data_IF_826211279617
#
_entry.id   IF_826211279617
#
_cell.length_a   1.000
_cell.length_b   1.000
_cell.length_c   1.000
_cell.angle_alpha   90.00
_cell.angle_beta   90.00
_cell.angle_gamma   90.00
#
_symmetry.space_group_name_H-M   'P 1'
#
loop_
_entity.id
_entity.type
_entity.pdbx_description
1 polymer ?
#
# COMPACT_ATOMS: atom_id res chain seq x y z
N UNK A 1 -18.94 -45.06 -1.59
CA UNK A 1 -18.47 -43.89 -0.67
C UNK A 1 -19.04 -42.70 -1.51
N UNK A 2 -19.86 -42.16 -1.84
CA UNK A 2 -19.81 -41.12 -3.04
C UNK A 2 -19.54 -39.74 -2.41
N UNK A 3 -18.25 -38.94 -3.31
CA UNK A 3 -17.59 -38.26 -3.20
C UNK A 3 -18.35 -36.96 -3.33
N UNK A 4 -18.84 -36.28 -2.83
CA UNK A 4 -19.49 -35.52 -2.34
C UNK A 4 -18.44 -34.13 -3.06
N UNK A 5 -18.72 -34.09 -4.06
CA UNK A 5 -18.08 -32.55 -5.40
C UNK A 5 -18.87 -31.75 -4.34
N UNK A 6 -18.42 -30.61 -3.95
CA UNK A 6 -19.03 -29.52 -3.80
C UNK A 6 -19.44 -28.59 -4.93
N UNK A 7 -21.05 -28.46 -5.01
CA UNK A 7 -21.70 -27.53 -5.81
C UNK A 7 -21.27 -26.12 -6.57
N UNK A 8 -21.16 -25.89 -7.61
CA UNK A 8 -21.13 -24.64 -7.62
C UNK A 8 -21.61 -23.51 -6.76
N UNK A 9 -22.22 -23.74 -6.66
CA UNK A 9 -23.07 -22.61 -5.58
C UNK A 9 -21.85 -22.28 -4.30
N UNK A 10 -21.88 -23.57 -3.72
CA UNK A 10 -21.27 -23.69 -2.50
C UNK A 10 -20.07 -23.48 -2.63
N UNK A 11 -19.20 -23.87 -3.66
CA UNK A 11 -17.68 -23.11 -4.17
C UNK A 11 -17.77 -21.71 -4.19
N UNK A 12 -18.91 -20.89 -5.03
CA UNK A 12 -18.74 -19.68 -5.37
C UNK A 12 -18.66 -18.55 -3.55
N UNK A 13 -19.63 -19.59 -2.60
CA UNK A 13 -19.88 -18.96 -1.25
C UNK A 13 -18.28 -18.84 -0.55
N UNK A 14 -17.78 -19.93 -0.53
CA UNK A 14 -16.68 -20.38 0.04
C UNK A 14 -15.57 -19.38 -0.21
N UNK A 15 -15.71 -19.30 -1.81
CA UNK A 15 -14.62 -17.97 -2.20
C UNK A 15 -14.80 -16.73 -1.85
N UNK A 16 -16.16 -16.21 -1.53
CA UNK A 16 -16.71 -14.74 -1.36
C UNK A 16 -16.64 -15.00 0.34
N UNK A 17 -15.98 -16.20 1.42
CA UNK A 17 -16.09 -15.94 2.34
C UNK A 17 -14.55 -15.53 2.91
N UNK A 18 -13.30 -16.16 1.54
CA UNK A 18 -12.42 -16.19 1.73
C UNK A 18 -12.17 -15.16 1.59
N UNK A 19 -12.41 -14.32 0.32
CA UNK A 19 -12.19 -12.93 -0.04
C UNK A 19 -12.39 -11.60 0.96
N UNK A 20 -13.63 -12.10 2.15
CA UNK A 20 -14.24 -11.71 3.34
C UNK A 20 -13.23 -11.45 3.84
N UNK A 21 -12.66 -12.65 4.85
CA UNK A 21 -11.82 -12.68 5.50
C UNK A 21 -10.39 -12.17 5.11
N UNK A 22 -9.95 -12.41 4.01
CA UNK A 22 -8.77 -11.69 3.51
C UNK A 22 -8.74 -10.32 3.71
N UNK A 23 -9.71 -9.83 2.75
CA UNK A 23 -9.72 -8.02 2.98
C UNK A 23 -9.60 -8.07 4.86
N UNK A 24 -10.61 -8.44 5.48
CA UNK A 24 -10.87 -7.85 6.80
C UNK A 24 -9.36 -8.29 7.47
N UNK A 25 -8.57 -9.24 7.42
CA UNK A 25 -7.18 -9.66 7.33
C UNK A 25 -6.54 -8.57 7.05
N UNK A 26 -6.19 -8.10 6.04
CA UNK A 26 -5.66 -7.32 5.22
C UNK A 26 -5.47 -5.63 6.04
N UNK A 27 -7.01 -5.12 6.86
CA UNK A 27 -7.09 -3.93 7.57
C UNK A 27 -6.45 -4.15 8.64
N UNK A 28 -5.38 -4.54 9.21
CA UNK A 28 -4.84 -4.94 10.35
C UNK A 28 -3.42 -4.20 10.31
N UNK A 29 -3.00 -3.90 11.25
CA UNK A 29 -1.26 -3.16 10.87
C UNK A 29 -0.70 -4.61 10.41
N UNK A 30 0.28 -4.27 9.63
CA UNK A 30 1.48 -5.06 9.55
C UNK A 30 2.69 -5.76 10.68
N UNK A 31 2.44 -6.71 11.35
CA UNK A 31 3.75 -7.28 12.66
C UNK A 31 4.49 -7.85 11.73
N UNK A 32 5.24 -6.96 10.88
CA UNK A 32 6.63 -8.00 10.27
C UNK A 32 7.73 -6.94 11.23
N UNK A 33 9.06 -7.94 11.73
CA UNK A 33 10.28 -7.61 11.73
C UNK A 33 10.68 -6.26 10.62
N UNK A 34 11.25 -5.38 10.80
CA UNK A 34 12.12 -4.29 10.06
C UNK A 34 12.57 -4.63 8.45
N UNK A 35 12.08 -4.90 7.44
CA UNK A 35 12.80 -4.57 6.69
C UNK A 35 14.01 -4.29 6.23
N UNK A 36 14.82 -5.93 6.00
CA UNK A 36 16.28 -5.88 5.93
C UNK A 36 16.66 -4.34 4.48
N UNK A 37 17.34 -3.48 4.91
CA UNK A 37 17.76 -2.69 4.12
C UNK A 37 19.27 -2.71 3.31
N UNK A 38 18.97 -2.55 2.70
CA UNK A 38 20.70 -2.61 1.72
C UNK A 38 21.12 -0.99 2.54
N UNK A 39 22.38 -0.76 2.57
CA UNK A 39 23.00 0.86 2.89
C UNK A 39 23.31 1.32 1.35
N UNK A 40 22.79 2.66 1.55
CA UNK A 40 23.16 3.63 0.78
C UNK A 40 24.49 3.39 0.11
N UNK A 41 25.02 3.47 -1.16
CA UNK A 41 26.37 2.83 -1.47
C UNK A 41 27.16 4.66 -1.74
N UNK A 42 28.50 4.55 -1.46
CA UNK A 42 28.94 5.89 -0.78
C UNK A 42 29.49 6.34 -2.91
N UNK A 43 30.50 7.53 -2.74
CA UNK A 43 30.44 8.07 -3.83
C UNK A 43 31.03 6.98 -4.96
N UNK A 44 31.38 6.58 -6.25
CA UNK A 44 31.60 5.83 -6.66
C UNK A 44 31.68 4.03 -7.13
N UNK A 45 30.89 3.80 -5.75
CA UNK A 45 30.24 2.39 -5.67
C UNK A 45 28.63 2.52 -6.24
N UNK A 46 28.38 1.03 -6.51
CA UNK A 46 26.92 1.01 -6.81
C UNK A 46 26.52 -0.20 -5.47
N UNK A 47 25.32 -0.88 -5.57
CA UNK A 47 24.46 -1.79 -4.68
C UNK A 47 23.45 -2.07 -5.80
N UNK A 48 23.14 -3.43 -5.87
CA UNK A 48 22.44 -4.20 -6.10
C UNK A 48 20.85 -4.66 -5.16
N UNK A 49 19.92 -4.34 -5.46
CA UNK A 49 18.71 -5.28 -4.59
C UNK A 49 17.31 -4.94 -5.40
N UNK A 50 16.66 -5.30 -4.60
CA UNK A 50 14.92 -5.04 -4.40
C UNK A 50 14.50 -3.50 -4.16
N UNK A 51 13.80 -3.24 -5.16
CA UNK A 51 12.99 -1.52 -5.00
C UNK A 51 11.49 -2.09 -4.78
N UNK A 52 10.54 -0.85 -4.64
CA UNK A 52 9.00 -1.26 -4.80
C UNK A 52 8.99 0.25 -5.38
N UNK A 53 7.79 0.38 -6.27
CA UNK A 53 6.79 1.61 -7.02
C UNK A 53 5.61 1.42 -5.70
N UNK A 54 5.13 1.73 -5.20
CA UNK A 54 3.70 1.46 -4.56
C UNK A 54 2.09 2.28 -4.92
N UNK A 55 2.90 3.19 -6.32
CA UNK A 55 2.13 3.82 -7.04
C UNK A 55 1.31 3.14 -7.81
N UNK A 56 0.01 3.01 -8.13
CA UNK A 56 -0.87 2.02 -9.01
C UNK A 56 -0.92 0.58 -8.62
N UNK A 57 -0.60 0.40 -7.04
CA UNK A 57 -1.03 -1.12 -6.75
C UNK A 57 -2.16 -1.70 -6.35
N UNK A 58 -2.98 -0.78 -6.61
CA UNK A 58 -4.35 -1.27 -6.50
C UNK A 58 -5.02 -1.51 -8.02
N UNK A 59 -4.15 -1.95 -8.94
CA UNK A 59 -4.37 -1.84 -10.54
C UNK A 59 -4.50 -3.68 -10.53
N UNK A 60 -4.74 -4.40 -9.71
CA UNK A 60 -4.45 -5.91 -9.29
C UNK A 60 -3.53 -6.70 -9.45
N UNK A 61 -3.31 -7.69 -8.77
CA UNK A 61 -2.06 -8.74 -8.71
C UNK A 61 -1.13 -8.62 -9.73
N UNK A 62 -1.15 -8.17 -10.99
CA UNK A 62 -0.76 -8.38 -11.96
C UNK A 62 0.01 -6.83 -11.84
N UNK A 63 -0.23 -5.93 -11.15
CA UNK A 63 0.51 -4.63 -10.63
C UNK A 63 1.79 -4.62 -9.12
N UNK A 64 1.27 -5.89 -8.44
CA UNK A 64 2.46 -5.75 -7.45
C UNK A 64 3.43 -6.65 -7.64
N UNK A 65 2.79 -7.19 -9.11
CA UNK A 65 4.41 -7.92 -9.44
C UNK A 65 5.11 -7.33 -10.22
N UNK A 66 4.57 -5.80 -10.88
CA UNK A 66 5.55 -5.16 -11.57
C UNK A 66 6.26 -3.89 -10.60
N UNK A 67 5.32 -3.60 -9.41
CA UNK A 67 5.77 -2.83 -8.03
C UNK A 67 7.13 -2.86 -7.64
N UNK A 68 6.85 -4.00 -7.47
CA UNK A 68 8.15 -4.49 -6.78
C UNK A 68 9.51 -5.45 -7.49
N UNK A 69 10.78 -4.81 -8.16
CA UNK A 69 11.56 -5.18 -9.25
C UNK A 69 13.05 -4.82 -8.54
N UNK A 70 13.91 -5.85 -9.35
CA UNK A 70 15.30 -5.24 -9.37
C UNK A 70 15.73 -3.84 -9.98
N UNK A 71 16.52 -3.75 -9.12
CA UNK A 71 17.40 -2.21 -9.30
C UNK A 71 19.02 -2.12 -8.79
N UNK A 72 19.40 -1.47 -9.57
CA UNK A 72 20.42 -1.01 -8.79
C UNK A 72 20.53 0.45 -8.44
N UNK A 73 21.49 1.02 -7.18
CA UNK A 73 21.55 2.40 -6.92
C UNK A 73 23.30 2.61 -6.55
N UNK A 74 23.37 4.25 -7.08
CA UNK A 74 24.55 5.02 -6.77
C UNK A 74 24.36 5.70 -5.94
N UNK A 75 25.03 6.81 -5.64
CA UNK A 75 24.92 8.12 -4.69
C UNK A 75 24.00 8.81 -5.12
N UNK A 76 23.63 9.44 -6.68
CA UNK A 76 23.19 10.38 -7.17
C UNK A 76 22.68 9.86 -8.44
N UNK A 77 22.53 8.14 -8.31
CA UNK A 77 21.69 8.13 -9.84
C UNK A 77 21.19 6.69 -9.59
N UNK A 78 20.13 6.39 -10.00
CA UNK A 78 19.65 4.65 -9.82
C UNK A 78 18.83 4.40 -11.19
N UNK A 79 18.75 2.88 -11.12
CA UNK A 79 18.11 2.49 -12.36
C UNK A 79 17.92 1.34 -12.00
N UNK A 80 16.51 0.37 -13.01
CA UNK A 80 16.26 -0.65 -12.96
C UNK A 80 16.84 -1.93 -13.55
N UNK A 81 16.91 -3.24 -13.01
CA UNK A 81 17.82 -4.26 -13.75
C UNK A 81 18.94 -4.11 -12.74
N UNK A 82 19.80 -5.40 -13.89
CA UNK A 82 20.92 -5.58 -13.01
C UNK A 82 21.71 -4.31 -13.60
N UNK A 83 22.99 -3.67 -12.88
CA UNK A 83 24.10 -3.17 -12.71
C UNK A 83 25.10 -3.20 -13.98
N UNK A 84 24.42 -2.23 -15.04
CA UNK A 84 25.50 -2.38 -16.38
C UNK A 84 26.56 -1.07 -16.61
N UNK A 85 27.80 -1.35 -16.06
CA UNK A 85 28.52 0.12 -16.28
C UNK A 85 28.63 0.74 -17.92
N UNK A 86 28.14 0.10 -19.05
CA UNK A 86 28.80 0.23 -20.40
C UNK A 86 27.05 0.15 -21.20
N UNK A 87 25.86 -0.42 -20.70
CA UNK A 87 24.77 -0.53 -21.37
C UNK A 87 23.70 0.29 -20.81
N UNK A 88 22.76 1.22 -21.76
CA UNK A 88 21.26 1.89 -21.49
C UNK A 88 20.51 1.19 -20.53
N UNK A 89 20.60 0.88 -18.89
CA UNK A 89 19.89 0.69 -18.10
C UNK A 89 19.02 2.11 -18.32
N UNK A 90 17.61 2.11 -17.62
CA UNK A 90 16.91 2.96 -17.58
C UNK A 90 17.55 4.01 -16.15
N UNK A 91 18.55 4.87 -16.37
CA UNK A 91 19.22 5.53 -15.13
C UNK A 91 18.59 7.09 -14.86
N UNK A 92 18.15 7.14 -14.11
CA UNK A 92 17.53 8.74 -13.64
C UNK A 92 18.63 9.31 -12.68
N UNK A 93 19.39 10.53 -13.24
CA UNK A 93 19.77 11.17 -12.07
C UNK A 93 18.86 12.03 -11.28
N UNK A 94 17.83 11.06 -10.10
CA UNK A 94 16.95 10.90 -9.09
C UNK A 94 17.42 11.14 -7.93
N UNK A 95 19.03 10.97 -7.40
CA UNK A 95 19.35 10.32 -6.03
C UNK A 95 19.26 8.94 -5.98
N UNK A 96 19.97 8.72 -5.23
CA UNK A 96 19.78 6.93 -5.03
C UNK A 96 18.54 6.64 -4.31
N UNK A 97 18.44 5.40 -4.49
CA UNK A 97 17.15 4.77 -4.30
C UNK A 97 17.02 4.03 -3.08
N UNK A 98 16.42 3.64 -1.96
CA UNK A 98 16.40 2.70 -1.37
C UNK A 98 16.14 1.14 -1.43
N UNK A 99 17.57 0.29 -1.94
CA UNK A 99 17.10 -0.69 -1.74
C UNK A 99 17.16 -2.15 -0.53
N UNK A 100 16.25 -3.20 -0.66
CA UNK A 100 16.30 -4.06 0.31
C UNK A 100 16.76 -5.34 -0.89
N UNK A 101 17.30 -6.63 0.53
CA UNK A 101 18.58 -7.46 0.08
C UNK A 101 17.43 -8.69 -0.61
N UNK A 102 16.35 -8.73 -0.39
CA UNK A 102 15.33 -9.74 -0.67
C UNK A 102 14.47 -9.01 -1.46
N UNK A 103 13.56 -9.40 -2.30
CA UNK A 103 11.93 -9.63 -2.90
C UNK A 103 10.77 -9.07 -1.60
N UNK A 104 11.13 -9.75 -1.22
CA UNK A 104 9.96 -10.36 0.16
C UNK A 104 10.39 -9.08 1.16
N UNK A 105 11.36 -8.35 1.62
CA UNK A 105 11.50 -7.43 2.29
C UNK A 105 11.31 -6.24 1.41
N UNK A 106 11.21 -6.07 0.13
CA UNK A 106 10.95 -5.05 -0.40
C UNK A 106 9.17 -5.32 -0.50
N UNK A 107 8.35 -6.51 -0.52
CA UNK A 107 6.94 -6.78 -0.64
C UNK A 107 6.62 -6.20 1.02
N UNK A 108 7.46 -6.32 1.76
CA UNK A 108 6.60 -6.46 3.56
C UNK A 108 6.95 -4.35 3.43
N UNK A 109 8.20 -4.02 2.99
CA UNK A 109 8.21 -2.59 3.00
C UNK A 109 7.40 -1.94 1.97
N UNK A 110 6.75 -1.99 1.41
CA UNK A 110 5.28 -1.76 0.30
C UNK A 110 4.59 -1.74 1.02
N UNK A 111 4.09 -3.14 1.83
CA UNK A 111 3.11 -3.50 2.36
C UNK A 111 2.29 -2.15 4.07
N UNK A 112 3.77 -1.90 4.83
CA UNK A 112 3.53 -0.90 5.19
C UNK A 112 3.61 0.34 5.00
N UNK A 113 4.38 1.04 4.19
CA UNK A 113 3.80 1.96 3.27
C UNK A 113 2.48 2.18 2.66
N UNK A 114 2.13 1.16 2.00
CA UNK A 114 0.53 0.89 1.46
C UNK A 114 -0.34 1.33 2.91
N UNK A 115 0.34 0.48 3.56
CA UNK A 115 -0.88 0.83 5.41
C UNK A 115 -1.26 2.09 5.60
N UNK A 116 -0.15 2.63 6.14
CA UNK A 116 0.35 3.75 6.44
C UNK A 116 -0.14 5.23 5.47
N UNK A 117 -0.49 5.38 4.65
CA UNK A 117 -0.78 6.01 3.49
C UNK A 117 -2.31 5.77 3.30
N UNK A 118 -2.65 4.37 3.13
CA UNK A 118 -4.16 4.14 3.34
C UNK A 118 -4.68 4.64 5.02
N UNK A 119 -4.13 4.60 6.18
CA UNK A 119 -4.49 4.33 7.68
C UNK A 119 -4.39 6.26 7.61
N UNK A 120 -3.45 7.06 7.23
CA UNK A 120 -3.66 8.37 7.41
C UNK A 120 -4.78 9.07 6.51
N UNK A 121 -5.10 8.63 5.14
CA UNK A 121 -5.92 8.87 4.22
C UNK A 121 -7.65 8.27 5.23
N UNK A 122 -8.15 7.44 5.65
CA UNK A 122 -8.50 6.42 6.44
C UNK A 122 -9.41 8.25 7.77
N UNK A 123 -8.47 8.19 8.70
CA UNK A 123 -8.17 9.32 9.62
C UNK A 123 -8.55 10.44 9.09
N UNK A 124 -7.79 11.21 8.00
CA UNK A 124 -8.42 12.53 7.64
C UNK A 124 -10.23 12.29 7.22
N UNK A 125 -10.55 11.27 6.43
CA UNK A 125 -11.99 11.12 6.23
C UNK A 125 -12.53 10.75 7.44
N UNK A 126 -12.44 9.88 8.46
CA UNK A 126 -13.24 9.89 10.28
C UNK A 126 -13.10 11.27 10.51
N UNK A 127 -12.38 11.97 10.01
CA UNK A 127 -12.28 13.35 10.80
C UNK A 127 -13.53 14.13 10.35
N UNK A 128 -13.49 14.65 8.72
CA UNK A 128 -14.48 15.25 7.95
C UNK A 128 -16.06 14.62 8.04
N UNK A 129 -16.15 13.23 8.23
CA UNK A 129 -17.33 12.58 8.96
C UNK A 129 -17.46 13.14 10.09
N UNK A 130 -16.92 13.30 11.12
CA UNK A 130 -16.97 13.98 12.38
C UNK A 130 -17.95 15.61 11.95
N UNK A 131 -16.60 16.48 11.40
CA UNK A 131 -16.93 17.50 11.27
C UNK A 131 -18.40 17.75 10.92
N UNK A 132 -19.16 17.22 9.84
CA UNK A 132 -20.36 17.20 9.05
C UNK A 132 -21.31 16.55 10.28
N UNK A 133 -20.89 15.36 10.87
CA UNK A 133 -22.33 15.34 11.91
C UNK A 133 -22.23 16.49 13.02
N UNK A 134 -21.12 16.84 13.72
CA UNK A 134 -21.12 18.30 14.06
C UNK A 134 -21.86 19.54 13.28
N UNK A 135 -21.98 20.05 12.51
CA UNK A 135 -22.52 20.79 11.67
C UNK A 135 -23.69 20.47 11.35
N UNK A 136 -24.46 19.05 11.39
CA UNK A 136 -25.74 19.04 10.98
C UNK A 136 -26.60 19.10 12.49
N UNK A 137 -26.24 18.54 13.38
CA UNK A 137 -26.59 18.56 14.89
C UNK A 137 -26.67 20.02 15.17
N UNK A 138 -25.94 21.04 14.86
CA UNK A 138 -25.84 22.40 15.37
C UNK A 138 -26.95 23.01 14.31
N UNK A 139 -27.15 22.69 12.81
CA UNK A 139 -28.38 23.43 12.06
C UNK A 139 -29.57 22.73 12.74
N UNK A 140 -29.45 21.83 12.79
CA UNK A 140 -31.07 21.17 13.68
C UNK A 140 -31.51 21.90 14.95
N UNK A 141 -30.27 21.94 15.59
CA UNK A 141 -30.74 23.04 16.91
C UNK A 141 -31.10 24.26 16.87
N UNK A 142 -30.55 25.26 15.59
CA UNK A 142 -31.03 26.43 15.03
C UNK A 142 -32.29 26.31 14.85
N UNK A 143 -32.46 25.09 13.99
CA UNK A 143 -33.76 25.29 13.56
C UNK A 143 -34.77 25.03 14.17
N UNK A 144 -34.97 24.14 15.54
CA UNK A 144 -35.33 23.42 16.41
C UNK A 144 -36.12 25.36 17.60
N UNK A 145 -34.42 26.02 17.74
CA UNK A 145 -34.81 27.56 18.37
C UNK A 145 -35.60 28.06 17.89
N UNK A 146 -35.63 28.61 16.67
CA UNK A 146 -36.15 29.25 16.15
C UNK A 146 -37.98 28.99 15.76
N UNK A 147 -38.46 28.35 15.53
CA UNK A 147 -39.42 27.14 15.53
C UNK A 147 -40.23 27.87 16.72
N UNK A 148 -39.24 27.41 17.94
CA UNK A 148 -39.77 27.61 19.75
C UNK A 148 -39.81 29.56 19.69
N UNK A 149 -39.50 30.25 18.85
CA UNK A 149 -39.53 31.15 19.40
C UNK A 149 -40.77 32.42 18.63
N UNK A 150 -41.04 31.56 17.81
CA UNK A 150 -42.01 32.16 16.92
C UNK A 150 -43.90 31.61 17.27
N UNK A 151 -43.97 30.64 18.27
CA UNK A 151 -44.95 30.01 19.15
C UNK A 151 -45.00 31.28 20.05
#
# INVERSE_FOLDING_TARGET
MSDMAMTKAEKAEMDNLRAARDMARALRWPEYAEPAKLAVPKFGEFTEGWTFNSFGVENGPSAIERAVRLAWSESICHGDGGYRPRETGRSASQNGVQLFETRADALKAMRLQVTQTYARTLAQIDAAIAAEAARQSAANTEEISTEASNV
#
